data_IF_948415460757
#
_entry.id   IF_948415460757
#
_cell.length_a   1.000
_cell.length_b   1.000
_cell.length_c   1.000
_cell.angle_alpha   90.00
_cell.angle_beta   90.00
_cell.angle_gamma   90.00
#
_symmetry.space_group_name_H-M   'P 1'
#
loop_
_entity.id
_entity.type
_entity.pdbx_description
1 polymer ?
#
# COMPACT_ATOMS: atom_id res chain seq x y z
N UNK A 1 9.67 9.48 30.51
CA UNK A 1 9.79 8.31 29.82
C UNK A 1 10.66 9.04 28.54
N UNK A 2 10.81 9.65 28.33
CA UNK A 2 11.48 10.43 27.12
C UNK A 2 13.30 10.35 27.45
N UNK A 3 13.53 10.99 28.16
CA UNK A 3 14.59 10.91 28.87
C UNK A 3 15.27 8.73 28.95
N UNK A 4 14.79 8.00 29.20
CA UNK A 4 14.98 6.52 29.45
C UNK A 4 15.10 6.68 27.52
N UNK A 5 14.18 6.67 26.50
CA UNK A 5 14.28 6.23 25.38
C UNK A 5 15.61 6.94 24.58
N UNK A 6 16.36 7.83 25.25
CA UNK A 6 17.10 8.60 24.91
C UNK A 6 18.35 7.99 25.46
N UNK A 7 18.15 7.13 26.56
CA UNK A 7 19.13 6.72 27.36
C UNK A 7 19.48 5.31 26.57
N UNK A 8 18.32 4.80 26.04
CA UNK A 8 18.53 3.43 25.01
C UNK A 8 18.91 4.00 23.98
N UNK A 9 18.56 4.68 23.11
CA UNK A 9 19.30 5.08 21.97
C UNK A 9 20.55 5.34 21.91
N UNK A 10 20.88 6.19 23.14
CA UNK A 10 22.50 6.29 23.22
C UNK A 10 23.40 5.11 23.52
N UNK A 11 22.60 4.18 23.98
CA UNK A 11 23.65 2.46 24.34
C UNK A 11 23.50 1.78 23.13
N UNK A 12 22.63 1.38 22.27
CA UNK A 12 21.98 0.94 21.28
C UNK A 12 23.20 0.83 20.32
N UNK A 13 23.96 1.98 20.05
CA UNK A 13 24.84 1.94 18.87
C UNK A 13 25.76 0.85 19.08
N UNK A 14 26.75 0.93 20.57
CA UNK A 14 27.88 0.02 20.90
C UNK A 14 27.42 -1.25 21.52
N UNK A 15 26.48 -1.31 22.18
CA UNK A 15 25.63 -2.13 22.94
C UNK A 15 26.35 -3.84 22.13
N UNK A 16 26.44 -4.69 23.31
CA UNK A 16 27.49 -6.31 23.01
C UNK A 16 25.91 -6.90 22.67
N UNK A 17 25.83 -8.18 22.73
CA UNK A 17 24.65 -8.70 22.05
C UNK A 17 23.94 -9.07 24.14
N UNK A 18 24.25 -9.45 24.66
CA UNK A 18 23.71 -9.16 26.30
C UNK A 18 23.39 -7.68 26.35
N UNK A 19 23.91 -6.82 26.12
CA UNK A 19 23.78 -5.36 26.47
C UNK A 19 22.17 -5.03 25.83
N UNK A 20 22.25 -5.66 24.60
CA UNK A 20 20.98 -5.39 23.47
C UNK A 20 19.70 -6.01 24.18
N UNK A 21 19.96 -7.55 24.41
CA UNK A 21 19.16 -8.05 25.12
C UNK A 21 18.53 -7.77 26.47
N UNK A 22 18.99 -7.28 27.41
CA UNK A 22 18.77 -6.50 28.69
C UNK A 22 17.88 -4.77 28.49
N UNK A 23 18.54 -4.30 26.99
CA UNK A 23 18.01 -3.29 26.41
C UNK A 23 16.38 -3.33 26.09
N UNK A 24 16.22 -4.43 25.61
CA UNK A 24 15.15 -4.89 24.94
C UNK A 24 14.17 -5.90 25.87
N UNK A 25 14.49 -5.96 27.40
CA UNK A 25 13.87 -6.94 28.02
C UNK A 25 13.63 -5.38 28.91
N UNK A 26 14.05 -4.54 29.35
CA UNK A 26 13.67 -2.81 30.18
C UNK A 26 13.20 -2.54 29.04
N UNK A 27 12.62 -2.05 27.78
CA UNK A 27 11.82 -1.28 26.87
C UNK A 27 10.69 -1.97 27.07
N UNK A 28 10.87 -3.31 27.06
CA UNK A 28 9.53 -4.14 26.97
C UNK A 28 8.72 -3.63 28.25
N UNK A 29 8.80 -3.55 29.12
CA UNK A 29 8.36 -3.35 30.35
C UNK A 29 7.88 -2.10 30.79
N UNK A 30 8.24 -0.62 30.01
CA UNK A 30 7.88 0.39 29.65
C UNK A 30 7.46 1.27 28.30
N UNK A 31 7.66 -0.01 27.77
CA UNK A 31 6.96 0.55 26.08
C UNK A 31 6.05 1.53 25.89
N UNK A 32 4.64 0.54 27.03
CA UNK A 32 3.38 1.37 27.00
C UNK A 32 3.18 2.72 27.80
N UNK A 33 4.28 3.58 28.07
CA UNK A 33 4.44 4.41 28.66
C UNK A 33 5.06 5.00 27.81
N UNK A 34 5.39 4.73 26.72
CA UNK A 34 6.75 5.56 25.55
C UNK A 34 5.95 6.87 24.90
N UNK A 35 6.09 8.18 25.22
CA UNK A 35 5.70 9.47 24.58
C UNK A 35 5.19 8.99 22.91
N UNK A 36 4.53 10.23 22.32
CA UNK A 36 4.52 10.14 21.21
C UNK A 36 6.02 10.90 20.40
N UNK A 37 6.49 11.37 21.06
CA UNK A 37 8.09 12.09 21.22
C UNK A 37 9.13 11.04 21.47
N UNK A 38 9.27 10.20 22.13
CA UNK A 38 10.19 8.91 22.34
C UNK A 38 9.60 8.03 21.05
N UNK A 39 8.76 7.72 20.83
CA UNK A 39 8.21 6.94 19.58
C UNK A 39 9.20 7.58 17.91
N UNK A 40 8.66 9.18 17.63
CA UNK A 40 9.07 9.69 16.74
C UNK A 40 10.95 10.02 16.63
N UNK A 41 11.86 9.69 17.75
CA UNK A 41 12.90 10.05 17.83
C UNK A 41 13.23 8.49 17.53
N UNK A 42 13.05 7.67 17.90
CA UNK A 42 13.31 5.93 17.18
C UNK A 42 13.02 5.79 16.38
N UNK A 43 11.83 6.47 15.53
CA UNK A 43 11.62 6.76 13.36
C UNK A 43 12.35 7.77 13.21
N UNK A 44 12.96 8.91 13.41
CA UNK A 44 13.69 9.04 13.40
C UNK A 44 15.46 8.56 13.10
N UNK A 45 15.91 8.25 13.73
CA UNK A 45 17.10 7.00 13.83
C UNK A 45 16.82 6.31 12.37
N UNK A 46 15.69 5.11 12.10
CA UNK A 46 14.97 4.64 10.92
C UNK A 46 15.34 5.51 9.51
N UNK A 47 14.88 6.75 9.35
CA UNK A 47 14.92 7.78 8.49
C UNK A 47 16.53 8.52 8.18
N UNK A 48 16.88 7.88 9.04
CA UNK A 48 18.54 8.96 8.76
C UNK A 48 19.17 8.33 7.35
N UNK A 49 19.71 8.99 6.83
CA UNK A 49 21.00 9.20 5.54
C UNK A 49 22.13 8.84 6.15
N UNK A 50 23.16 8.42 5.63
CA UNK A 50 24.44 9.82 5.45
C UNK A 50 24.51 9.86 4.06
N UNK A 51 24.08 11.62 4.46
CA UNK A 51 24.51 11.62 2.98
C UNK A 51 26.51 11.76 2.55
N UNK A 52 26.09 11.02 1.40
CA UNK A 52 27.30 11.02 0.93
C UNK A 52 28.00 12.67 1.07
N UNK A 53 29.23 12.24 1.15
CA UNK A 53 30.09 14.02 1.91
C UNK A 53 29.95 14.53 0.46
N UNK A 54 29.35 16.02 0.48
CA UNK A 54 29.47 16.87 -0.84
C UNK A 54 30.41 16.77 -1.37
N UNK A 55 30.56 16.17 -2.64
CA UNK A 55 31.65 16.76 -3.45
C UNK A 55 30.87 18.19 -3.89
N UNK A 56 32.17 18.88 -3.16
CA UNK A 56 31.90 20.22 -3.52
C UNK A 56 32.23 20.38 -5.38
N UNK A 57 31.35 20.49 -6.04
CA UNK A 57 31.54 20.70 -7.65
C UNK A 57 30.54 21.18 -7.29
N UNK A 58 30.99 22.86 -7.61
CA UNK A 58 31.09 24.19 -8.54
C UNK A 58 30.13 23.80 -9.45
N UNK A 59 29.05 24.71 -9.67
CA UNK A 59 28.31 24.77 -11.24
C UNK A 59 27.60 24.07 -11.73
N UNK A 60 26.24 24.15 -11.51
CA UNK A 60 25.23 23.95 -12.78
C UNK A 60 23.51 23.98 -12.14
N UNK A 61 23.64 25.67 -12.36
CA UNK A 61 22.19 25.50 -12.36
C UNK A 61 21.56 24.78 -13.26
N UNK A 62 20.28 24.45 -13.39
CA UNK A 62 19.36 24.28 -14.75
C UNK A 62 18.21 23.98 -13.60
N UNK A 63 17.60 24.44 -13.32
CA UNK A 63 15.95 24.36 -13.32
C UNK A 63 15.37 23.69 -14.35
N UNK A 64 14.76 22.34 -14.94
CA UNK A 64 13.58 22.62 -15.94
C UNK A 64 12.62 21.52 -15.93
N UNK A 65 11.45 22.32 -14.80
CA UNK A 65 10.27 21.74 -14.66
C UNK A 65 9.99 21.21 -16.91
N UNK A 66 9.02 20.26 -16.24
CA UNK A 66 8.35 20.12 -17.66
C UNK A 66 8.59 19.58 -18.67
N UNK A 67 8.45 18.17 -19.38
CA UNK A 67 8.18 17.85 -20.74
C UNK A 67 7.41 16.74 -20.51
N UNK A 68 6.13 16.86 -21.09
CA UNK A 68 5.40 16.01 -21.72
C UNK A 68 5.79 15.98 -22.95
N UNK A 69 6.06 14.44 -23.73
CA UNK A 69 5.02 14.28 -24.48
C UNK A 69 5.39 12.98 -24.57
N UNK A 70 4.57 12.25 -26.01
CA UNK A 70 4.85 11.59 -27.13
C UNK A 70 5.78 9.83 -27.09
N UNK A 71 5.38 8.87 -27.14
CA UNK A 71 4.95 8.36 -28.41
C UNK A 71 4.27 6.93 -27.97
N UNK A 72 3.35 6.32 -28.48
CA UNK A 72 3.01 4.84 -28.44
C UNK A 72 3.40 3.95 -29.70
N UNK A 73 3.55 2.78 -29.09
CA UNK A 73 3.74 1.87 -30.03
C UNK A 73 3.68 0.36 -29.20
N UNK A 74 2.56 0.16 -29.39
CA UNK A 74 2.24 -2.37 -29.58
C UNK A 74 2.99 -2.61 -28.61
N UNK A 75 1.86 -3.82 -28.57
CA UNK A 75 2.74 -5.23 -27.26
C UNK A 75 3.43 -5.56 -27.84
N UNK A 76 4.54 -6.61 -27.05
CA UNK A 76 4.60 -7.38 -26.69
C UNK A 76 4.26 -8.67 -25.41
N UNK A 77 3.71 -9.58 -25.03
CA UNK A 77 3.98 -10.24 -24.40
C UNK A 77 5.15 -11.53 -23.83
N UNK A 78 5.49 -11.04 -22.94
CA UNK A 78 6.27 -12.22 -22.64
C UNK A 78 6.09 -12.31 -21.07
N UNK A 79 5.07 -13.84 -20.74
CA UNK A 79 4.78 -14.44 -19.84
C UNK A 79 6.12 -15.81 -19.18
N UNK A 80 7.28 -15.63 -18.53
CA UNK A 80 8.07 -16.45 -17.46
C UNK A 80 7.52 -16.75 -16.42
N UNK A 81 7.47 -17.64 -15.98
CA UNK A 81 7.27 -18.19 -14.40
C UNK A 81 7.85 -19.50 -14.42
N UNK A 82 8.93 -19.21 -13.69
CA UNK A 82 9.43 -20.54 -13.36
C UNK A 82 11.17 -20.22 -12.10
N UNK A 83 11.18 -20.54 -11.04
CA UNK A 83 10.60 -21.49 -10.51
C UNK A 83 11.00 -21.93 -8.97
N UNK A 84 10.51 -22.55 -8.38
CA UNK A 84 10.95 -23.32 -6.82
C UNK A 84 12.48 -23.23 -6.36
N UNK A 85 12.67 -22.69 -5.26
CA UNK A 85 13.60 -23.09 -4.25
C UNK A 85 14.00 -23.12 -3.19
N UNK A 86 12.93 -24.01 -2.52
CA UNK A 86 12.81 -23.84 -0.87
C UNK A 86 14.62 -24.75 -0.43
N UNK A 87 14.86 -24.22 0.78
CA UNK A 87 15.37 -25.10 1.62
C UNK A 87 16.32 -23.90 2.48
N UNK A 88 16.01 -24.49 4.10
CA UNK A 88 16.07 -25.29 4.54
C UNK A 88 17.52 -25.36 5.90
N UNK A 89 17.18 -24.56 7.14
CA UNK A 89 17.76 -24.95 8.63
C UNK A 89 18.99 -25.00 8.33
N UNK A 90 19.87 -24.50 9.80
CA UNK A 90 19.97 -24.30 11.07
C UNK A 90 21.58 -25.61 10.97
N UNK A 91 22.54 -25.38 11.81
CA UNK A 91 22.95 -25.32 13.13
C UNK A 91 24.13 -24.93 13.38
N UNK A 92 25.35 -23.71 13.74
CA UNK A 92 25.27 -23.93 15.32
C UNK A 92 26.50 -24.39 15.03
N UNK A 93 27.90 -23.52 15.37
CA UNK A 93 28.59 -24.01 16.77
C UNK A 93 29.17 -22.71 17.08
N UNK A 94 29.55 -22.51 18.69
CA UNK A 94 30.41 -21.78 19.23
C UNK A 94 31.72 -22.34 19.45
N UNK A 95 32.44 -20.44 19.62
CA UNK A 95 34.13 -20.93 20.43
C UNK A 95 34.13 -19.53 20.51
N UNK A 96 34.78 -19.75 22.71
CA UNK A 96 35.12 -19.28 23.46
C UNK A 96 35.75 -17.79 23.06
N UNK A 97 36.28 -17.09 24.15
CA UNK A 97 37.24 -15.99 24.89
C UNK A 97 36.43 -14.85 25.43
N UNK A 98 36.62 -15.24 26.83
CA UNK A 98 36.74 -13.70 27.80
C UNK A 98 37.49 -13.01 27.76
N UNK A 99 37.79 -11.67 27.84
CA UNK A 99 38.43 -10.65 28.73
C UNK A 99 37.83 -9.56 29.40
N UNK A 100 37.53 -9.70 30.44
CA UNK A 100 37.48 -8.57 31.61
C UNK A 100 37.92 -7.16 31.48
N UNK A 101 37.04 -6.38 31.50
CA UNK A 101 37.47 -5.01 31.49
C UNK A 101 36.78 -3.93 32.31
N UNK A 102 36.83 -3.62 33.38
CA UNK A 102 36.01 -3.05 34.46
C UNK A 102 36.27 -1.38 33.69
N UNK A 103 35.53 -0.74 33.76
CA UNK A 103 35.11 0.67 33.54
C UNK A 103 34.13 1.52 34.44
N UNK A 104 34.58 2.45 35.32
CA UNK A 104 33.66 3.47 36.49
C UNK A 104 32.69 4.26 35.91
N UNK A 105 31.72 4.56 36.58
CA UNK A 105 30.70 5.39 35.91
C UNK A 105 31.52 6.91 36.78
N UNK A 106 30.78 7.82 35.83
CA UNK A 106 31.19 9.47 36.27
C UNK A 106 29.96 9.76 35.66
N UNK A 107 29.02 10.26 36.87
CA UNK A 107 27.78 10.85 36.91
C UNK A 107 28.03 13.09 36.36
N UNK A 108 27.46 13.36 35.81
CA UNK A 108 27.14 14.80 35.30
C UNK A 108 25.98 15.02 34.91
N UNK A 109 24.95 15.71 35.75
CA UNK A 109 23.78 16.90 35.82
C UNK A 109 23.79 17.52 34.63
N UNK A 110 22.18 18.08 34.06
CA UNK A 110 21.88 18.38 33.40
C UNK A 110 21.18 20.04 34.01
N UNK A 111 21.03 20.92 33.88
CA UNK A 111 20.13 21.87 34.47
C UNK A 111 19.08 22.52 33.22
N UNK A 112 17.78 22.53 33.98
CA UNK A 112 16.39 22.87 33.24
C UNK A 112 16.10 24.02 32.89
N UNK A 113 15.66 23.94 31.83
CA UNK A 113 14.94 25.31 31.35
C UNK A 113 14.17 25.11 30.40
N UNK A 114 12.97 25.38 31.06
CA UNK A 114 11.15 26.19 30.24
C UNK A 114 11.21 26.38 28.91
N UNK A 115 10.70 25.75 28.30
CA UNK A 115 9.59 26.02 27.38
C UNK A 115 9.16 27.65 26.53
N UNK A 116 9.07 27.51 25.08
CA UNK A 116 8.17 27.78 24.28
C UNK A 116 7.73 27.44 22.88
N UNK A 117 6.72 27.28 22.45
CA UNK A 117 6.03 26.61 21.59
C UNK A 117 6.00 27.41 20.11
N UNK A 118 6.40 26.56 18.82
CA UNK A 118 5.75 26.32 17.44
C UNK A 118 7.02 26.61 16.75
N UNK A 119 7.04 25.71 15.58
CA UNK A 119 7.53 25.93 14.44
C UNK A 119 8.39 26.08 13.60
N UNK A 120 9.91 25.77 14.28
CA UNK A 120 11.15 25.75 14.11
C UNK A 120 11.95 23.91 14.57
N UNK A 121 12.63 23.50 13.90
CA UNK A 121 13.26 22.70 13.82
C UNK A 121 14.09 22.57 15.26
N UNK A 122 13.68 21.51 16.24
CA UNK A 122 14.02 21.68 17.28
C UNK A 122 15.88 21.01 17.65
N UNK A 123 16.39 22.27 17.55
CA UNK A 123 17.67 22.60 17.51
C UNK A 123 18.49 21.16 18.61
N UNK A 124 17.85 21.06 19.85
CA UNK A 124 18.27 19.84 20.90
C UNK A 124 17.79 18.55 19.64
N UNK A 125 16.97 18.22 18.92
CA UNK A 125 16.71 17.14 18.61
C UNK A 125 17.93 17.04 17.48
N UNK A 126 18.28 17.70 16.65
CA UNK A 126 19.38 17.67 15.63
C UNK A 126 20.67 17.36 16.60
N UNK A 127 21.41 18.01 17.94
CA UNK A 127 22.14 17.55 18.13
C UNK A 127 22.21 16.32 19.20
N UNK A 128 20.91 15.77 19.48
CA UNK A 128 20.61 14.88 19.99
C UNK A 128 21.28 13.35 18.90
N UNK A 129 20.29 13.70 17.91
CA UNK A 129 21.11 12.75 16.45
C UNK A 129 22.71 12.67 16.00
N UNK A 130 23.30 14.18 16.02
CA UNK A 130 24.62 14.35 16.20
C UNK A 130 25.42 13.76 16.79
N UNK A 131 24.84 13.17 18.34
CA UNK A 131 25.42 12.62 19.73
C UNK A 131 25.48 11.21 18.84
N UNK A 132 24.69 11.04 18.88
CA UNK A 132 24.28 9.03 18.30
C UNK A 132 25.06 9.19 17.11
N UNK A 133 25.36 9.44 15.70
CA UNK A 133 26.06 9.70 14.78
C UNK A 133 27.55 10.17 15.07
N UNK A 134 27.83 10.63 16.21
CA UNK A 134 29.16 10.90 16.33
C UNK A 134 29.61 9.73 17.48
N UNK A 135 28.84 9.19 18.25
CA UNK A 135 29.52 7.88 19.17
C UNK A 135 29.13 6.67 17.70
N UNK A 136 28.11 6.63 16.86
CA UNK A 136 28.78 5.64 15.56
C UNK A 136 30.36 5.90 14.69
N UNK A 137 30.85 7.29 14.73
CA UNK A 137 31.97 7.55 13.83
C UNK A 137 32.89 7.32 14.54
N UNK A 138 32.87 7.44 16.09
CA UNK A 138 33.98 7.21 17.32
C UNK A 138 34.87 6.00 17.26
N UNK A 139 33.36 5.13 16.96
CA UNK A 139 33.86 3.87 16.91
C UNK A 139 34.67 3.35 16.10
N UNK A 140 35.05 3.98 15.23
CA UNK A 140 35.82 3.66 13.59
C UNK A 140 37.38 4.11 14.28
N UNK A 141 37.87 5.24 15.18
CA UNK A 141 39.16 5.45 15.34
C UNK A 141 39.12 4.68 16.07
N UNK A 142 38.72 3.71 17.07
CA UNK A 142 39.03 3.18 17.69
C UNK A 142 39.01 0.95 17.22
N UNK A 143 38.54 0.73 16.30
CA UNK A 143 39.28 -0.11 15.53
C UNK A 143 39.80 -0.13 14.35
N UNK A 144 40.67 -0.81 14.37
CA UNK A 144 41.74 -1.02 13.35
C UNK A 144 40.99 -2.35 12.42
N UNK A 145 40.39 -1.65 11.75
CA UNK A 145 39.91 -3.02 11.05
C UNK A 145 37.76 -2.03 10.50
N UNK A 146 37.80 -2.13 9.54
CA UNK A 146 36.94 -2.64 7.91
C UNK A 146 35.74 -2.12 8.22
N UNK A 147 34.94 -1.49 9.75
CA UNK A 147 33.33 -1.41 9.25
C UNK A 147 33.24 0.04 8.87
N UNK A 148 32.33 0.26 7.78
CA UNK A 148 31.78 1.86 7.34
C UNK A 148 31.45 2.16 8.31
N UNK A 149 31.02 3.54 8.65
CA UNK A 149 29.89 4.28 9.37
C UNK A 149 28.64 4.19 8.54
N UNK A 150 28.25 3.41 7.62
CA UNK A 150 27.12 3.02 7.13
C UNK A 150 26.87 1.59 7.60
N UNK A 151 27.59 0.84 7.48
CA UNK A 151 27.62 -0.39 8.15
C UNK A 151 27.20 -0.66 9.53
N UNK A 152 27.59 0.41 10.36
CA UNK A 152 27.22 0.81 12.19
C UNK A 152 26.16 1.45 12.16
N UNK A 153 25.82 2.12 11.30
CA UNK A 153 24.24 2.99 10.68
C UNK A 153 23.03 1.88 10.88
N UNK A 154 23.43 1.18 9.54
CA UNK A 154 22.43 -0.17 9.14
C UNK A 154 22.60 -0.71 10.33
N UNK A 155 23.37 -1.20 11.26
CA UNK A 155 23.04 -1.93 12.38
C UNK A 155 22.44 -1.41 13.89
N UNK A 156 22.30 -0.13 13.56
CA UNK A 156 21.87 0.72 15.08
C UNK A 156 20.73 0.98 14.28
N UNK A 157 20.25 0.83 13.09
CA UNK A 157 18.75 1.01 12.40
C UNK A 157 18.13 -0.22 13.23
N UNK A 158 19.13 -1.62 12.20
CA UNK A 158 18.19 -2.81 12.63
C UNK A 158 17.71 -3.36 14.39
N UNK A 159 19.12 -2.56 15.35
CA UNK A 159 18.47 -2.26 16.71
C UNK A 159 17.45 -1.55 16.70
N UNK A 160 17.57 -0.57 16.86
CA UNK A 160 15.65 0.18 16.65
C UNK A 160 14.65 -0.20 16.18
N UNK A 161 14.85 -1.15 15.04
CA UNK A 161 13.58 -1.86 14.65
C UNK A 161 13.32 -3.35 15.51
N UNK A 162 14.09 -3.49 16.36
CA UNK A 162 13.94 -4.22 17.68
C UNK A 162 13.06 -3.90 18.83
N UNK A 163 13.50 -2.50 18.82
CA UNK A 163 12.82 -1.72 20.27
C UNK A 163 11.16 -1.31 19.56
N UNK A 164 11.13 -1.08 18.02
CA UNK A 164 9.83 -0.94 17.46
C UNK A 164 8.82 -1.64 17.27
N UNK A 165 9.49 -2.81 16.82
CA UNK A 165 8.90 -4.48 16.98
C UNK A 165 8.21 -4.88 18.69
N UNK A 166 9.06 -4.67 19.34
CA UNK A 166 8.74 -5.02 20.55
C UNK A 166 7.29 -3.78 21.06
N UNK A 167 7.55 -2.43 20.61
CA UNK A 167 6.43 -1.44 20.74
C UNK A 167 5.19 -2.34 20.23
N UNK A 168 5.53 -2.68 18.66
CA UNK A 168 3.91 -2.60 18.56
C UNK A 168 3.51 -3.93 18.87
N UNK A 169 4.03 -5.16 19.11
CA UNK A 169 3.59 -6.18 19.86
C UNK A 169 3.03 -6.09 21.29
N UNK A 170 3.09 -4.92 21.57
CA UNK A 170 3.03 -4.52 23.54
C UNK A 170 1.91 -4.01 22.86
N UNK A 171 1.55 -2.84 22.02
CA UNK A 171 0.65 -2.19 21.55
C UNK A 171 0.03 -2.27 20.55
N UNK A 172 -1.06 -3.01 20.21
CA UNK A 172 -1.07 -3.05 18.48
C UNK A 172 -2.35 -2.50 18.36
N UNK A 173 -3.34 -2.15 19.65
CA UNK A 173 -4.97 -1.04 19.09
C UNK A 173 -4.22 0.27 19.26
N UNK A 174 -3.28 0.40 19.38
CA UNK A 174 -2.46 1.85 19.64
C UNK A 174 -2.93 3.00 18.38
N UNK A 175 -3.33 4.12 18.55
CA UNK A 175 -3.06 4.80 17.32
C UNK A 175 -1.53 5.19 16.57
N UNK A 176 -1.04 5.12 17.51
CA UNK A 176 0.51 5.09 17.65
C UNK A 176 0.84 4.32 16.75
N UNK A 177 0.34 2.58 16.18
CA UNK A 177 0.50 2.31 15.17
C UNK A 177 0.76 2.65 13.98
N UNK A 178 -0.29 3.69 13.54
CA UNK A 178 -0.72 3.99 12.50
C UNK A 178 0.55 5.49 12.21
N UNK A 179 1.09 6.19 13.04
CA UNK A 179 2.11 6.62 13.22
C UNK A 179 3.70 5.96 12.85
N UNK A 180 3.89 4.62 13.33
CA UNK A 180 4.90 3.55 13.19
C UNK A 180 4.69 3.20 11.87
N UNK A 181 3.63 2.93 11.41
CA UNK A 181 3.57 2.40 9.98
C UNK A 181 3.43 3.45 8.40
N UNK A 182 3.46 4.96 9.00
CA UNK A 182 3.83 5.44 8.14
C UNK A 182 4.95 6.15 8.14
N UNK A 183 6.02 5.76 8.90
CA UNK A 183 6.95 6.27 9.13
C UNK A 183 8.43 4.91 8.15
N UNK A 184 7.63 3.91 8.73
CA UNK A 184 8.41 2.65 8.07
C UNK A 184 8.00 2.72 6.89
N UNK A 185 6.47 2.73 6.33
CA UNK A 185 6.41 2.52 5.06
C UNK A 185 7.09 3.21 4.03
N UNK A 186 7.33 4.70 4.52
CA UNK A 186 8.47 5.92 3.84
C UNK A 186 9.54 5.18 3.65
N UNK A 187 10.16 4.63 4.81
CA UNK A 187 11.64 4.21 4.73
C UNK A 187 11.86 3.10 4.34
N UNK A 188 10.82 2.33 3.81
CA UNK A 188 10.74 1.26 2.88
C UNK A 188 10.98 1.72 1.12
N UNK A 189 9.59 2.66 0.95
CA UNK A 189 9.75 3.14 -0.41
C UNK A 189 11.07 3.61 -0.74
N UNK A 190 11.50 4.61 0.22
CA UNK A 190 12.51 5.53 -0.34
C UNK A 190 14.09 4.79 -0.95
N UNK A 191 14.30 4.98 -1.86
CA UNK A 191 15.94 4.03 -2.01
C UNK A 191 17.04 4.05 -1.31
N UNK A 192 17.09 5.49 -0.62
CA UNK A 192 18.78 5.57 0.11
C UNK A 192 18.29 5.37 1.44
N UNK A 193 17.05 5.05 2.37
CA UNK A 193 17.09 4.32 3.32
C UNK A 193 17.49 3.08 3.12
N UNK A 194 17.30 2.35 2.34
CA UNK A 194 18.03 0.67 2.15
C UNK A 194 18.93 0.98 1.01
N UNK A 195 19.51 1.76 0.99
CA UNK A 195 20.86 1.98 -0.22
C UNK A 195 21.78 1.17 0.45
N UNK A 196 22.41 0.50 0.14
CA UNK A 196 23.97 -0.72 0.85
C UNK A 196 23.52 -1.97 1.97
N UNK A 197 21.80 -1.69 1.97
CA UNK A 197 21.73 -3.16 2.65
C UNK A 197 20.26 -3.44 2.66
N UNK A 198 20.12 -4.53 1.68
CA UNK A 198 19.13 -5.54 1.63
C UNK A 198 18.23 -6.23 2.75
N UNK A 199 18.98 -6.41 4.09
CA UNK A 199 19.23 -6.98 5.01
C UNK A 199 18.11 -6.22 6.17
N UNK A 200 17.98 -4.61 5.91
CA UNK A 200 17.46 -3.68 6.57
C UNK A 200 15.73 -3.54 5.79
N UNK A 201 16.07 -3.02 4.45
CA UNK A 201 14.70 -3.47 3.60
C UNK A 201 13.71 -4.78 4.02
N UNK A 202 14.53 -5.88 3.75
CA UNK A 202 13.94 -7.03 4.69
C UNK A 202 13.18 -6.78 6.11
N UNK A 203 14.05 -6.53 6.86
CA UNK A 203 13.48 -6.48 8.53
C UNK A 203 12.01 -5.34 8.39
N UNK A 204 12.86 -4.19 7.86
CA UNK A 204 11.35 -3.55 7.92
C UNK A 204 10.18 -4.03 6.79
N UNK A 205 10.12 -4.48 6.28
CA UNK A 205 9.35 -5.68 5.34
C UNK A 205 8.85 -6.38 6.40
N UNK A 206 9.04 -7.26 6.69
CA UNK A 206 9.00 -8.24 7.78
C UNK A 206 8.57 -7.56 8.87
N UNK A 207 8.67 -6.28 9.44
CA UNK A 207 7.56 -6.00 10.52
C UNK A 207 6.38 -5.42 10.23
N UNK A 208 5.90 -4.72 8.88
CA UNK A 208 5.57 -4.10 8.15
C UNK A 208 4.03 -5.39 8.20
N UNK A 209 4.58 -6.55 7.37
CA UNK A 209 4.02 -7.91 6.96
C UNK A 209 3.44 -8.53 8.44
N UNK A 210 4.32 -8.97 9.81
CA UNK A 210 4.46 -9.73 10.56
C UNK A 210 3.49 -9.07 11.91
N UNK A 211 3.80 -7.89 12.09
CA UNK A 211 3.35 -7.23 13.18
C UNK A 211 2.04 -5.87 13.12
N UNK A 212 1.89 -5.64 11.51
CA UNK A 212 1.04 -4.47 11.62
C UNK A 212 0.13 -5.30 10.49
N UNK A 213 -0.21 -5.51 9.50
CA UNK A 213 -0.68 -6.37 8.12
C UNK A 213 -1.52 -7.48 8.94
N UNK A 214 -0.66 -8.43 9.53
CA UNK A 214 -1.15 -10.00 10.50
C UNK A 214 -1.40 -9.68 11.24
N UNK A 215 -1.36 -8.87 12.15
CA UNK A 215 -1.64 -8.95 13.44
C UNK A 215 -3.34 -8.97 13.87
N UNK A 216 -3.57 -9.87 15.06
CA UNK A 216 -4.63 -9.57 15.59
C UNK A 216 -5.36 -8.65 15.53
N UNK A 217 -4.79 -7.67 16.33
CA UNK A 217 -5.20 -6.43 16.78
C UNK A 217 -4.55 -5.60 15.91
N UNK A 218 -5.66 -4.15 15.73
CA UNK A 218 -5.38 -3.23 15.09
C UNK A 218 -5.92 -1.77 15.42
N UNK A 219 -5.67 -0.29 15.04
CA UNK A 219 -6.35 0.90 15.64
C UNK A 219 -7.67 0.94 15.63
N UNK A 220 -7.91 1.23 16.97
CA UNK A 220 -10.19 0.94 16.52
C UNK A 220 -10.04 2.18 17.54
N UNK A 221 -9.81 2.27 18.46
CA UNK A 221 -10.26 3.31 19.53
C UNK A 221 -10.44 5.10 18.74
N UNK A 222 -11.65 5.69 19.91
CA UNK A 222 -12.07 6.86 18.77
C UNK A 222 -11.08 8.22 18.92
N UNK A 223 -10.01 7.96 18.62
CA UNK A 223 -8.41 8.85 18.53
C UNK A 223 -8.17 8.47 17.34
N UNK A 224 -8.34 7.06 16.46
CA UNK A 224 -8.20 7.31 15.19
C UNK A 224 -9.03 8.15 14.11
N UNK A 225 -8.60 9.30 13.76
CA UNK A 225 -9.87 10.07 12.73
C UNK A 225 -9.54 10.01 11.52
N UNK A 226 -10.50 9.85 10.30
CA UNK A 226 -10.56 9.29 9.05
C UNK A 226 -9.75 10.11 8.69
N UNK A 227 -9.04 11.75 8.86
CA UNK A 227 -7.93 12.22 8.53
C UNK A 227 -6.85 11.72 8.53
N UNK A 228 -6.74 11.14 9.81
CA UNK A 228 -5.20 10.73 9.52
C UNK A 228 -4.95 9.13 8.24
N UNK A 229 -6.97 8.91 7.91
CA UNK A 229 -6.44 7.49 7.33
C UNK A 229 -6.68 7.68 5.54
N UNK A 230 -7.36 9.08 5.88
CA UNK A 230 -7.29 9.07 4.06
C UNK A 230 -6.00 9.46 3.50
N UNK A 231 -5.09 10.30 3.71
CA UNK A 231 -3.43 11.04 3.17
C UNK A 231 -3.14 9.58 3.25
N UNK A 232 -2.95 8.41 3.93
CA UNK A 232 -2.24 6.90 4.29
C UNK A 232 -2.91 6.63 2.61
N UNK A 233 -4.03 6.29 2.77
CA UNK A 233 -5.08 5.63 1.67
C UNK A 233 -4.44 6.04 0.21
N UNK A 234 -4.71 7.50 -0.01
CA UNK A 234 -4.27 7.64 -1.55
C UNK A 234 -2.79 7.79 -1.41
N UNK A 235 -2.12 8.33 -0.90
CA UNK A 235 -0.23 7.56 -0.97
C UNK A 235 -0.35 6.23 -1.35
N UNK A 236 -1.23 4.95 -0.44
CA UNK A 236 -1.09 3.60 -0.94
C UNK A 236 -1.65 3.60 -2.22
N UNK A 237 -2.75 4.33 -2.96
CA UNK A 237 -3.33 4.10 -4.52
C UNK A 237 -2.29 4.58 -5.35
N UNK A 238 -1.71 5.68 -5.01
CA UNK A 238 -0.51 6.63 -5.97
C UNK A 238 0.64 5.54 -6.16
N UNK A 239 0.82 4.61 -4.77
CA UNK A 239 2.06 3.81 -4.85
C UNK A 239 1.75 2.83 -5.68
N UNK A 240 0.02 1.94 -4.99
CA UNK A 240 0.00 0.64 -6.13
C UNK A 240 0.30 0.95 -7.59
N UNK A 241 0.30 2.11 -8.29
CA UNK A 241 -0.21 2.53 -10.04
C UNK A 241 0.91 3.46 -10.20
N UNK A 242 2.18 3.55 -9.69
CA UNK A 242 3.39 3.72 -10.43
C UNK A 242 3.93 2.83 -11.17
N UNK A 243 3.83 2.97 -12.57
CA UNK A 243 4.69 2.28 -13.55
C UNK A 243 6.11 1.94 -12.97
N UNK A 244 6.18 0.65 -13.50
CA UNK A 244 7.68 0.18 -13.61
C UNK A 244 8.72 0.76 -13.99
N UNK A 245 8.80 2.06 -13.80
CA UNK A 245 10.47 2.98 -14.82
C UNK A 245 11.87 1.95 -15.15
N UNK A 246 11.61 1.53 -15.77
CA UNK A 246 13.36 0.82 -16.70
C UNK A 246 14.30 2.29 -16.60
N UNK A 247 15.21 2.60 -15.56
CA UNK A 247 16.41 3.51 -16.17
C UNK A 247 16.76 3.23 -17.07
N UNK A 248 16.42 4.16 -18.33
CA UNK A 248 17.00 4.27 -19.60
C UNK A 248 18.23 4.94 -19.83
N UNK A 249 18.92 5.67 -18.35
CA UNK A 249 19.85 6.23 -18.36
C UNK A 249 21.48 5.69 -18.06
N UNK A 250 21.83 4.07 -18.00
CA UNK A 250 22.70 3.44 -17.63
C UNK A 250 23.27 2.82 -18.97
N UNK A 251 23.96 2.82 -19.95
CA UNK A 251 24.15 1.87 -20.80
C UNK A 251 24.16 0.17 -20.05
N UNK A 252 23.53 -0.38 -20.36
CA UNK A 252 23.12 -1.85 -19.95
C UNK A 252 23.46 -1.75 -18.50
N UNK A 253 22.49 -1.77 -17.55
CA UNK A 253 22.36 -2.01 -16.13
C UNK A 253 22.42 -3.58 -16.44
N UNK A 254 23.41 -4.05 -15.77
CA UNK A 254 23.65 -5.63 -15.32
C UNK A 254 22.39 -6.47 -15.19
N UNK A 255 22.18 -7.30 -15.66
CA UNK A 255 20.87 -8.18 -15.38
C UNK A 255 20.59 -8.35 -13.92
N UNK A 256 21.24 -8.52 -13.16
CA UNK A 256 21.37 -8.17 -11.78
C UNK A 256 20.89 -7.31 -11.08
N UNK A 257 20.97 -6.39 -11.71
CA UNK A 257 20.56 -4.84 -11.11
C UNK A 257 19.33 -4.10 -11.35
N UNK A 258 19.23 -4.66 -13.25
CA UNK A 258 17.42 -4.83 -13.40
C UNK A 258 16.90 -5.54 -12.31
N UNK A 259 17.02 -6.87 -11.95
CA UNK A 259 16.07 -8.30 -11.76
C UNK A 259 15.99 -7.28 -10.12
N UNK A 260 17.09 -6.83 -9.28
CA UNK A 260 16.88 -6.16 -7.85
C UNK A 260 16.01 -5.14 -7.96
N UNK A 261 15.98 -4.37 -9.05
CA UNK A 261 15.00 -2.80 -9.03
C UNK A 261 13.29 -3.82 -9.23
N UNK A 262 13.14 -4.71 -10.13
CA UNK A 262 12.14 -4.98 -10.45
C UNK A 262 11.43 -5.80 -9.25
N UNK A 263 11.99 -6.84 -8.25
CA UNK A 263 11.79 -7.10 -7.30
C UNK A 263 11.44 -6.38 -6.15
N UNK A 264 12.45 -5.08 -6.36
CA UNK A 264 11.75 -4.16 -5.29
C UNK A 264 10.84 -3.14 -5.37
N UNK A 265 10.57 -3.02 -6.84
CA UNK A 265 8.77 -3.02 -7.38
C UNK A 265 8.13 -3.41 -6.76
N UNK A 266 8.20 -4.96 -7.33
CA UNK A 266 7.14 -5.95 -6.31
C UNK A 266 6.68 -5.58 -5.38
N UNK A 267 7.53 -5.69 -4.51
CA UNK A 267 7.48 -5.64 -3.12
C UNK A 267 6.72 -3.77 -2.84
N UNK A 268 7.12 -3.07 -3.35
CA UNK A 268 6.54 -1.67 -3.23
C UNK A 268 4.70 -1.52 -3.29
N UNK A 269 4.46 -2.23 -4.80
CA UNK A 269 3.24 -2.46 -5.16
C UNK A 269 2.55 -3.70 -3.94
N UNK A 270 3.16 -4.73 -3.51
CA UNK A 270 2.65 -5.35 -1.94
C UNK A 270 2.16 -4.48 -1.26
N UNK A 271 3.54 -4.02 -0.99
CA UNK A 271 3.20 -2.69 0.55
C UNK A 271 1.93 -1.98 0.21
N UNK A 272 1.90 -1.46 -0.61
CA UNK A 272 0.63 -0.55 -1.37
C UNK A 272 -0.24 -1.54 -1.22
N UNK A 273 -0.76 -2.83 -1.65
CA UNK A 273 -2.37 -2.90 -1.68
C UNK A 273 -2.21 -3.85 -0.34
N UNK A 274 -1.46 -4.21 0.62
CA UNK A 274 -1.76 -4.94 2.02
C UNK A 274 -1.89 -3.49 2.73
N UNK A 275 -1.20 -2.37 2.75
CA UNK A 275 -1.70 -1.27 3.32
C UNK A 275 -2.91 -0.80 2.83
N UNK A 276 -3.48 -0.91 1.53
CA UNK A 276 -4.77 -0.16 1.28
C UNK A 276 -6.01 -1.09 2.19
N UNK A 277 -5.20 -2.62 2.22
CA UNK A 277 -6.59 -3.94 2.76
C UNK A 277 -6.93 -2.97 4.15
N UNK A 278 -5.49 -3.24 4.69
CA UNK A 278 -5.41 -2.63 6.24
C UNK A 278 -6.23 -1.33 6.79
N UNK A 279 -5.72 -0.28 6.00
CA UNK A 279 -6.30 0.93 6.64
C UNK A 279 -8.19 0.57 6.07
N UNK A 280 -8.50 -0.25 5.05
CA UNK A 280 -9.99 -0.13 4.77
C UNK A 280 -10.73 -1.06 5.87
N UNK A 281 -10.07 -1.45 6.39
CA UNK A 281 -10.35 -2.56 7.61
C UNK A 281 -10.20 -1.59 9.33
N UNK A 282 -9.63 -1.33 9.40
CA UNK A 282 -9.43 0.13 10.03
C UNK A 282 -10.79 1.14 10.01
N UNK A 283 -10.99 1.94 9.09
CA UNK A 283 -12.33 2.59 8.24
C UNK A 283 -13.17 1.79 8.46
N UNK A 284 -13.93 0.28 8.05
CA UNK A 284 -15.00 -0.51 8.41
C UNK A 284 -15.35 -0.57 10.23
N UNK A 285 -14.06 -1.09 10.96
CA UNK A 285 -14.26 -0.96 12.45
C UNK A 285 -14.63 0.10 12.90
N UNK A 286 -14.54 1.22 12.63
CA UNK A 286 -14.62 2.40 13.37
C UNK A 286 -15.91 3.27 12.88
N UNK A 287 -16.99 2.24 11.84
CA UNK A 287 -18.23 2.69 11.76
C UNK A 287 -18.49 4.17 11.29
N UNK A 288 -17.57 4.62 10.69
CA UNK A 288 -17.66 6.36 10.62
C UNK A 288 -19.56 6.31 9.97
N UNK A 289 -19.58 7.93 9.78
CA UNK A 289 -20.90 7.35 9.34
C UNK A 289 -20.76 7.88 7.89
N UNK A 290 -21.93 7.70 7.43
CA UNK A 290 -21.55 7.35 5.65
C UNK A 290 -21.15 9.27 5.40
N UNK A 291 -21.69 10.33 5.74
CA UNK A 291 -21.40 11.87 4.89
C UNK A 291 -19.91 12.11 5.16
N UNK A 292 -19.25 11.03 6.09
CA UNK A 292 -17.44 11.24 6.34
C UNK A 292 -17.01 10.51 5.24
N UNK A 293 -17.51 9.13 5.15
CA UNK A 293 -16.73 8.52 4.11
C UNK A 293 -16.80 8.97 2.32
N UNK A 294 -17.46 9.93 2.23
CA UNK A 294 -17.65 10.62 1.19
C UNK A 294 -16.49 10.88 0.70
N UNK A 295 -15.31 11.16 1.67
CA UNK A 295 -13.52 11.50 1.23
C UNK A 295 -13.01 10.37 0.98
N UNK A 296 -13.12 9.37 1.57
CA UNK A 296 -12.71 7.83 1.53
C UNK A 296 -13.02 7.82 0.03
N UNK A 297 -14.03 7.36 -0.82
CA UNK A 297 -14.81 7.31 -1.94
C UNK A 297 -14.37 8.36 -3.22
N UNK A 298 -13.87 9.46 -2.86
CA UNK A 298 -13.69 10.85 -3.90
C UNK A 298 -12.18 10.28 -3.86
N UNK A 299 -11.55 9.33 -3.23
CA UNK A 299 -9.85 9.00 -3.17
C UNK A 299 -10.09 8.30 -3.87
N UNK A 300 -10.78 7.20 -3.96
CA UNK A 300 -11.41 5.80 -5.03
C UNK A 300 -11.78 6.50 -6.27
N UNK A 301 -12.72 7.46 -6.47
CA UNK A 301 -12.76 7.93 -7.50
C UNK A 301 -11.51 8.68 -8.47
N UNK A 302 -11.08 9.55 -8.01
CA UNK A 302 -9.77 9.79 -8.61
C UNK A 302 -8.86 8.99 -8.67
N UNK A 303 -8.52 7.91 -8.10
CA UNK A 303 -7.73 7.13 -8.52
C UNK A 303 -8.26 6.19 -9.74
N UNK A 304 -9.65 5.98 -9.73
CA UNK A 304 -10.06 5.43 -10.86
C UNK A 304 -10.18 5.52 -12.51
N UNK A 305 -10.37 7.46 -12.23
CA UNK A 305 -10.27 8.41 -13.37
C UNK A 305 -9.02 8.25 -13.83
N UNK A 306 -7.94 8.30 -12.65
CA UNK A 306 -6.58 8.44 -13.13
C UNK A 306 -6.00 7.12 -13.82
N UNK A 307 -6.81 6.06 -13.99
CA UNK A 307 -6.44 4.41 -14.24
C UNK A 307 -6.73 4.81 -15.47
N UNK A 308 -8.39 4.89 -16.01
CA UNK A 308 -8.72 5.06 -16.98
C UNK A 308 -8.44 6.20 -18.29
N UNK A 309 -8.13 7.07 -17.86
CA UNK A 309 -7.20 8.39 -18.89
C UNK A 309 -5.87 8.27 -18.86
N UNK A 310 -5.34 7.57 -18.20
CA UNK A 310 -3.46 7.73 -18.24
C UNK A 310 -2.91 6.09 -18.50
N UNK A 311 -2.24 6.12 -19.07
CA UNK A 311 -1.60 4.66 -19.34
C UNK A 311 -0.42 4.69 -19.01
N UNK A 312 -0.31 5.79 -18.07
CA UNK A 312 1.12 5.97 -16.67
C UNK A 312 0.63 5.55 -15.59
N UNK A 313 -0.92 4.99 -15.72
CA UNK A 313 -1.05 4.42 -14.16
C UNK A 313 -1.49 2.72 -14.24
N UNK A 314 -0.31 1.88 -13.70
CA UNK A 314 -0.45 0.75 -14.02
C UNK A 314 -0.63 0.27 -12.69
N UNK A 315 -2.08 0.28 -12.25
CA UNK A 315 -2.42 -0.60 -11.10
C UNK A 315 -3.11 -2.50 -12.04
N UNK A 316 -3.13 -3.00 -10.98
CA UNK A 316 -3.13 -4.43 -11.75
C UNK A 316 -4.76 -4.55 -11.20
N UNK A 317 -5.30 -5.01 -12.40
CA UNK A 317 -7.22 -4.87 -11.86
C UNK A 317 -7.35 -6.04 -11.33
N UNK A 318 -6.31 -6.88 -10.81
CA UNK A 318 -7.09 -8.08 -9.76
C UNK A 318 -6.89 -7.27 -8.04
N UNK A 319 -6.62 -6.08 -8.41
CA UNK A 319 -6.10 -5.24 -7.37
C UNK A 319 -7.38 -4.72 -6.72
N UNK A 320 -8.17 -4.17 -7.63
CA UNK A 320 -9.33 -3.34 -7.89
C UNK A 320 -10.89 -4.03 -7.72
N UNK A 321 -10.46 -5.63 -8.33
CA UNK A 321 -11.50 -6.75 -7.85
C UNK A 321 -11.52 -6.54 -6.61
N UNK A 322 -10.57 -7.35 -5.79
CA UNK A 322 -10.10 -7.85 -4.59
C UNK A 322 -10.78 -6.51 -4.01
N UNK A 323 -10.58 -5.36 -3.66
CA UNK A 323 -11.10 -3.97 -2.88
C UNK A 323 -13.07 -3.96 -3.30
N UNK A 324 -13.32 -4.45 -4.29
CA UNK A 324 -15.16 -4.51 -4.45
C UNK A 324 -15.14 -5.57 -3.44
N UNK A 325 -14.40 -6.92 -3.73
CA UNK A 325 -14.79 -7.79 -3.26
C UNK A 325 -14.77 -7.71 -1.60
N UNK A 326 -13.83 -6.90 -0.90
CA UNK A 326 -13.81 -6.94 0.68
C UNK A 326 -14.75 -5.73 0.79
N UNK A 327 -14.78 -5.04 0.23
CA UNK A 327 -15.68 -3.75 0.13
C UNK A 327 -16.93 -3.47 -0.38
N UNK A 328 -17.97 -3.95 -0.56
CA UNK A 328 -18.48 -3.61 -1.55
C UNK A 328 -19.29 -2.88 -1.88
N UNK A 329 -19.54 -1.71 -0.65
CA UNK A 329 -19.70 -0.51 -0.01
C UNK A 329 -18.88 0.45 -1.21
N UNK A 330 -17.34 0.67 -1.58
CA UNK A 330 -16.56 1.12 -2.30
C UNK A 330 -17.59 0.52 -3.67
N UNK A 331 -17.27 -0.50 -3.88
CA UNK A 331 -17.89 -1.02 -5.26
C UNK A 331 -19.33 -0.30 -5.73
N UNK A 332 -20.37 -0.65 -4.64
CA UNK A 332 -21.62 0.39 -5.08
C UNK A 332 -21.33 1.75 -5.26
N UNK A 333 -20.94 2.75 -4.53
CA UNK A 333 -20.46 3.88 -5.07
C UNK A 333 -19.82 4.42 -6.68
N UNK A 334 -19.08 3.31 -6.42
CA UNK A 334 -18.54 3.39 -8.02
C UNK A 334 -18.94 2.70 -9.16
N UNK A 335 -20.04 2.25 -8.90
CA UNK A 335 -20.97 1.96 -10.26
C UNK A 335 -21.50 2.19 -11.06
N UNK A 336 -21.57 3.63 -10.99
CA UNK A 336 -22.33 4.53 -11.94
C UNK A 336 -21.47 5.11 -12.83
N UNK A 337 -19.72 5.16 -12.02
CA UNK A 337 -18.85 5.97 -12.30
C UNK A 337 -18.39 4.91 -13.32
N UNK A 338 -18.12 3.56 -13.05
CA UNK A 338 -17.79 2.46 -14.16
C UNK A 338 -18.67 1.98 -15.34
N UNK A 339 -19.73 2.30 -14.84
CA UNK A 339 -20.99 1.92 -16.06
C UNK A 339 -20.53 2.79 -17.34
N UNK A 340 -20.49 4.32 -16.55
CA UNK A 340 -20.35 5.30 -17.58
C UNK A 340 -18.48 4.92 -18.22
N UNK A 341 -17.58 4.58 -17.47
CA UNK A 341 -16.36 3.86 -18.36
C UNK A 341 -16.88 2.87 -19.18
N UNK A 342 -17.28 2.29 -19.43
CA UNK A 342 -17.66 0.80 -20.38
C UNK A 342 -18.26 1.57 -21.53
N UNK A 343 -18.47 3.04 -21.27
CA UNK A 343 -19.24 3.17 -23.00
C UNK A 343 -17.76 4.08 -23.16
N UNK A 344 -17.28 4.91 -22.18
CA UNK A 344 -16.49 6.34 -22.56
C UNK A 344 -14.65 5.87 -23.23
N UNK A 345 -14.91 4.93 -22.21
CA UNK A 345 -13.30 4.56 -22.69
C UNK A 345 -12.27 3.97 -23.95
N UNK A 346 -11.55 5.15 -24.46
CA UNK A 346 -10.84 5.16 -25.84
C UNK A 346 -9.98 3.71 -25.98
N UNK A 347 -9.65 3.36 -24.66
CA UNK A 347 -8.71 1.96 -24.56
C UNK A 347 -9.79 0.66 -24.47
N UNK A 348 -9.58 -0.06 -25.73
CA UNK A 348 -10.51 -1.56 -25.60
C UNK A 348 -10.17 -2.32 -24.22
N UNK A 349 -9.04 -2.74 -23.97
CA UNK A 349 -8.16 -2.95 -22.59
C UNK A 349 -8.81 -2.63 -21.34
N UNK A 350 -8.93 -0.84 -21.18
CA UNK A 350 -9.89 -0.39 -19.85
C UNK A 350 -11.09 -0.96 -20.02
N UNK A 351 -11.75 -1.00 -21.11
CA UNK A 351 -13.17 -1.07 -21.58
C UNK A 351 -13.57 -2.50 -20.91
N UNK A 352 -12.72 -3.17 -21.32
CA UNK A 352 -12.65 -5.32 -20.72
C UNK A 352 -12.52 -4.81 -19.02
N UNK A 353 -11.81 -4.15 -18.19
CA UNK A 353 -11.66 -4.04 -17.29
C UNK A 353 -12.54 -3.29 -16.52
N UNK A 354 -12.94 -2.61 -16.64
CA UNK A 354 -14.18 -1.94 -15.98
C UNK A 354 -15.14 -2.97 -16.64
N UNK A 355 -15.50 -3.35 -17.32
CA UNK A 355 -16.48 -4.94 -17.41
C UNK A 355 -16.45 -5.69 -16.18
N UNK A 356 -15.28 -6.29 -16.13
CA UNK A 356 -15.09 -6.71 -15.10
C UNK A 356 -15.05 -6.32 -13.75
N UNK A 357 -14.91 -4.69 -13.45
CA UNK A 357 -14.76 -4.49 -12.04
C UNK A 357 -16.66 -4.24 -11.93
N UNK A 358 -17.64 -3.87 -13.36
CA UNK A 358 -18.59 -4.08 -12.90
C UNK A 358 -19.75 -5.21 -12.41
N UNK A 359 -18.67 -6.14 -13.44
CA UNK A 359 -19.39 -8.00 -13.03
C UNK A 359 -18.77 -8.44 -11.35
N UNK A 360 -17.96 -7.84 -10.94
CA UNK A 360 -17.46 -8.07 -9.54
C UNK A 360 -18.38 -7.27 -8.50
N UNK A 361 -18.75 -6.01 -8.95
CA UNK A 361 -19.69 -5.41 -8.45
C UNK A 361 -21.09 -6.01 -8.42
N UNK A 362 -21.96 -6.34 -9.49
CA UNK A 362 -22.71 -7.03 -9.36
C UNK A 362 -23.18 -8.28 -8.82
N UNK A 363 -21.72 -8.85 -8.91
CA UNK A 363 -22.05 -10.43 -7.82
C UNK A 363 -22.01 -9.96 -6.33
N UNK A 364 -21.36 -8.95 -5.93
CA UNK A 364 -21.57 -8.20 -4.63
C UNK A 364 -22.82 -8.20 -3.96
N UNK A 365 -23.69 -7.81 -4.77
CA UNK A 365 -25.21 -7.32 -5.11
C UNK A 365 -25.87 -8.53 -4.69
N UNK A 366 -25.66 -9.91 -5.05
CA UNK A 366 -26.24 -11.34 -5.04
C UNK A 366 -25.58 -11.71 -3.75
N UNK A 367 -24.31 -11.39 -3.53
CA UNK A 367 -23.62 -12.32 -2.31
C UNK A 367 -24.91 -11.45 -0.94
N UNK A 368 -24.49 -10.39 -0.95
CA UNK A 368 -25.92 -9.97 0.09
C UNK A 368 -27.12 -10.38 0.44
N UNK A 369 -27.44 -11.08 -0.53
CA UNK A 369 -28.85 -11.83 -0.25
C UNK A 369 -29.48 -12.84 0.55
N UNK A 370 -28.28 -13.19 1.25
CA UNK A 370 -28.24 -14.39 2.26
C UNK A 370 -29.59 -14.26 3.44
N UNK A 371 -30.19 -12.96 3.32
CA UNK A 371 -31.32 -12.65 3.66
C UNK A 371 -32.62 -11.68 3.59
N UNK A 372 -33.51 -11.81 3.48
CA UNK A 372 -34.83 -11.25 2.57
C UNK A 372 -34.84 -9.81 2.39
N UNK A 373 -34.14 -8.95 3.53
CA UNK A 373 -33.61 -7.44 3.44
C UNK A 373 -32.65 -7.23 2.59
N UNK A 374 -31.93 -7.73 2.95
CA UNK A 374 -30.12 -7.80 1.56
C UNK A 374 -30.80 -7.74 0.32
N UNK A 375 -31.45 -8.76 -0.06
CA UNK A 375 -32.07 -9.20 -1.44
C UNK A 375 -32.88 -7.81 -1.81
N UNK A 376 -33.92 -7.58 -1.25
CA UNK A 376 -34.57 -6.03 -1.24
C UNK A 376 -34.06 -5.10 -1.46
N UNK A 377 -32.93 -4.62 -0.85
CA UNK A 377 -31.87 -3.78 -0.70
C UNK A 377 -31.07 -3.68 -1.94
N UNK A 378 -30.91 -5.06 -2.66
CA UNK A 378 -30.15 -5.31 -3.79
C UNK A 378 -30.92 -5.07 -4.49
N UNK A 379 -31.66 -5.71 -5.11
CA UNK A 379 -32.93 -5.45 -5.91
C UNK A 379 -33.58 -3.60 -6.07
N UNK A 380 -33.22 -2.94 -5.06
CA UNK A 380 -33.73 -1.90 -5.13
C UNK A 380 -32.37 -0.95 -5.93
N UNK A 381 -31.46 -0.86 -5.44
CA UNK A 381 -30.20 -0.58 -6.05
C UNK A 381 -30.08 -0.82 -7.30
N UNK A 382 -29.79 -2.14 -7.57
CA UNK A 382 -30.09 -2.53 -9.28
C UNK A 382 -30.43 -2.19 -10.16
N UNK A 383 -32.19 -1.85 -9.38
CA UNK A 383 -33.33 -0.98 -9.84
C UNK A 383 -33.19 0.47 -10.10
N UNK A 384 -32.44 0.83 -9.22
CA UNK A 384 -31.95 2.10 -10.01
C UNK A 384 -30.71 2.55 -10.70
N UNK A 385 -29.77 1.77 -11.05
CA UNK A 385 -28.68 1.57 -12.32
C UNK A 385 -29.47 0.81 -13.46
N UNK A 386 -30.70 0.41 -13.23
CA UNK A 386 -30.76 -0.12 -14.46
C UNK A 386 -30.83 0.57 -15.60
N UNK A 387 -31.25 2.00 -16.10
CA UNK A 387 -31.22 2.32 -17.25
C UNK A 387 -29.74 2.57 -17.83
N UNK A 388 -29.22 2.78 -16.77
CA UNK A 388 -27.54 2.64 -17.30
C UNK A 388 -26.76 1.61 -17.56
N UNK A 389 -27.50 0.48 -17.14
CA UNK A 389 -26.99 -0.66 -17.47
C UNK A 389 -27.67 -1.46 -19.01
N UNK A 390 -28.60 -1.11 -19.00
CA UNK A 390 -29.58 -1.08 -20.36
C UNK A 390 -28.71 -0.42 -21.80
N UNK A 391 -28.34 0.61 -21.36
CA UNK A 391 -28.07 1.52 -22.26
C UNK A 391 -26.53 1.17 -22.71
N UNK A 392 -25.51 0.92 -21.08
CA UNK A 392 -24.03 0.07 -21.63
C UNK A 392 -24.38 -1.12 -22.45
N UNK A 393 -25.24 -2.09 -22.19
CA UNK A 393 -25.76 -2.80 -23.07
C UNK A 393 -26.10 -3.06 -24.46
N UNK A 394 -26.89 -1.81 -24.90
CA UNK A 394 -26.78 -1.57 -26.11
C UNK A 394 -25.64 -1.00 -27.01
N UNK A 395 -24.93 -0.17 -26.19
CA UNK A 395 -23.81 0.23 -26.55
C UNK A 395 -22.94 -0.75 -27.12
N UNK A 396 -22.95 -2.08 -26.49
CA UNK A 396 -21.56 -3.05 -26.39
C UNK A 396 -22.36 -4.04 -27.54
N UNK A 397 -23.44 -4.60 -27.63
CA UNK A 397 -24.55 -5.03 -28.79
C UNK A 397 -24.22 -4.36 -30.09
N UNK A 398 -24.11 -3.01 -29.92
CA UNK A 398 -24.83 -2.44 -31.36
C UNK A 398 -23.27 -2.25 -32.03
N UNK A 399 -22.36 -1.79 -31.07
CA UNK A 399 -20.66 -1.90 -31.38
C UNK A 399 -19.78 -2.69 -30.54
N UNK A 400 -20.41 -4.48 -31.63
CA UNK A 400 -19.61 -5.18 -30.96
C UNK A 400 -18.20 -5.36 -31.33
N UNK A 401 -16.80 -5.72 -31.08
CA UNK A 401 -15.48 -5.74 -31.03
C UNK A 401 -15.11 -6.59 -32.56
N UNK A 402 -14.18 -6.07 -33.50
CA UNK A 402 -13.57 -6.75 -34.27
C UNK A 402 -13.35 -8.05 -34.01
N UNK A 403 -12.31 -7.76 -32.34
CA UNK A 403 -11.24 -9.05 -32.43
C UNK A 403 -12.26 -9.96 -31.92
N UNK A 404 -11.84 -11.40 -32.09
CA UNK A 404 -12.93 -12.74 -31.70
C UNK A 404 -12.84 -12.75 -29.90
N UNK A 405 -11.49 -12.49 -29.64
CA UNK A 405 -11.15 -12.84 -28.17
C UNK A 405 -12.61 -11.62 -27.35
N UNK A 406 -12.85 -10.08 -27.73
CA UNK A 406 -13.33 -9.16 -26.94
C UNK A 406 -14.40 -9.32 -27.37
N UNK A 407 -14.91 -9.81 -28.72
CA UNK A 407 -16.61 -10.15 -28.35
C UNK A 407 -16.95 -11.35 -27.84
N UNK A 408 -15.85 -12.31 -27.10
CA UNK A 408 -16.10 -13.15 -26.10
C UNK A 408 -16.05 -12.93 -24.89
N UNK A 409 -15.42 -11.61 -24.58
CA UNK A 409 -15.68 -10.91 -23.46
C UNK A 409 -17.10 -10.13 -22.97
N UNK A 410 -17.56 -9.28 -23.58
CA UNK A 410 -18.89 -8.46 -24.15
C UNK A 410 -19.52 -9.92 -23.83
N UNK A 411 -19.88 -10.81 -24.81
CA UNK A 411 -20.99 -11.77 -24.36
C UNK A 411 -21.07 -12.50 -22.87
N UNK A 412 -19.47 -12.91 -22.29
CA UNK A 412 -19.47 -12.74 -21.08
C UNK A 412 -20.43 -12.33 -19.92
N UNK A 413 -20.23 -11.13 -20.21
CA UNK A 413 -20.52 -9.76 -20.14
C UNK A 413 -21.71 -9.87 -19.72
N UNK A 414 -22.61 -9.47 -20.70
CA UNK A 414 -23.83 -9.68 -21.28
C UNK A 414 -24.69 -10.98 -20.40
N UNK A 415 -23.97 -11.78 -20.64
CA UNK A 415 -24.71 -13.21 -20.00
C UNK A 415 -24.39 -13.40 -18.35
N UNK A 416 -23.72 -12.66 -18.08
CA UNK A 416 -23.72 -12.81 -16.54
C UNK A 416 -24.45 -11.67 -16.06
N UNK A 417 -24.72 -10.55 -16.39
CA UNK A 417 -25.92 -9.26 -16.44
C UNK A 417 -27.38 -10.42 -16.46
N UNK A 418 -27.47 -10.52 -17.35
CA UNK A 418 -28.42 -11.22 -17.57
C UNK A 418 -29.33 -12.49 -16.13
N UNK A 419 -28.20 -13.16 -16.08
CA UNK A 419 -27.79 -14.54 -14.85
C UNK A 419 -28.60 -13.99 -13.34
N UNK A 420 -27.71 -12.25 -13.14
CA UNK A 420 -27.65 -11.49 -11.95
C UNK A 420 -29.66 -10.64 -12.17
N UNK A 421 -29.57 -10.48 -13.79
CA UNK A 421 -31.00 -9.48 -13.34
C UNK A 421 -32.13 -10.89 -13.16
N UNK A 422 -32.07 -12.22 -13.54
CA UNK A 422 -33.12 -12.84 -13.34
C UNK A 422 -33.16 -13.48 -12.17
N UNK A 423 -32.03 -13.38 -11.38
CA UNK A 423 -31.69 -14.14 -9.60
C UNK A 423 -32.40 -12.72 -8.66
N UNK A 424 -32.31 -11.64 -9.04
CA UNK A 424 -33.10 -10.79 -8.63
C UNK A 424 -34.36 -10.38 -9.10
N UNK A 425 -34.97 -11.38 -10.05
CA UNK A 425 -36.63 -11.14 -10.95
C UNK A 425 -36.35 -10.11 -11.10
N UNK A 426 -35.69 -9.21 -12.14
CA UNK A 426 -35.79 -7.91 -12.25
C UNK A 426 -35.71 -8.22 -14.26
N UNK A 427 -36.13 -9.19 -14.39
CA UNK A 427 -36.05 -9.40 -15.65
C UNK A 427 -37.09 -8.43 -16.32
N UNK A 428 -38.25 -8.35 -16.22
CA UNK A 428 -39.44 -7.55 -16.76
C UNK A 428 -38.73 -6.14 -16.88
N UNK A 429 -38.69 -5.52 -15.57
CA UNK A 429 -37.97 -4.22 -15.44
C UNK A 429 -37.21 -3.67 -16.23
N UNK A 430 -35.92 -4.76 -16.56
CA UNK A 430 -35.21 -4.94 -17.55
C UNK A 430 -35.19 -4.84 -19.08
N UNK A 431 -36.37 -5.42 -19.24
CA UNK A 431 -36.60 -5.65 -20.78
C UNK A 431 -37.42 -4.55 -21.60
N UNK A 432 -38.69 -4.21 -20.33
CA UNK A 432 -39.42 -2.48 -20.37
C UNK A 432 -38.12 -1.52 -20.43
N UNK A 433 -37.12 -1.33 -19.63
CA UNK A 433 -36.14 -0.47 -19.92
C UNK A 433 -35.26 -0.47 -21.22
N UNK A 434 -34.93 -1.64 -21.81
CA UNK A 434 -34.08 -1.40 -23.21
C UNK A 434 -35.07 -1.21 -24.31
N UNK A 435 -34.27 -0.53 -25.39
CA UNK A 435 -34.50 0.29 -26.05
C UNK A 435 -34.90 -1.00 -27.02
N UNK A 436 -35.89 -0.58 -28.23
CA UNK A 436 -36.37 -1.64 -29.20
C UNK A 436 -35.21 -2.00 -30.43
N UNK A 437 -34.17 -1.19 -30.62
CA UNK A 437 -32.90 -1.38 -31.24
C UNK A 437 -32.01 -2.18 -30.56
N UNK A 438 -32.16 -2.26 -29.27
CA UNK A 438 -31.14 -2.68 -28.64
C UNK A 438 -31.58 -4.49 -28.00
N UNK A 439 -32.94 -4.62 -28.09
CA UNK A 439 -33.66 -5.43 -27.95
C UNK A 439 -33.20 -6.85 -29.61
N UNK A 440 -33.20 -6.33 -30.70
CA UNK A 440 -33.18 -6.57 -31.71
C UNK A 440 -31.61 -6.66 -32.25
N UNK A 441 -30.92 -6.35 -31.28
CA UNK A 441 -29.39 -6.19 -31.17
C UNK A 441 -28.62 -7.30 -30.55
N UNK A 442 -29.64 -7.67 -28.94
CA UNK A 442 -29.37 -8.27 -28.58
C UNK A 442 -29.86 -10.17 -29.16
N UNK A 443 -30.76 -9.78 -29.59
CA UNK A 443 -31.20 -11.15 -30.23
C UNK A 443 -30.38 -11.73 -31.21
N UNK A 444 -29.62 -11.00 -32.30
CA UNK A 444 -28.86 -10.86 -33.46
C UNK A 444 -27.64 -11.28 -32.90
N UNK A 445 -26.93 -11.15 -31.53
CA UNK A 445 -25.30 -11.15 -31.16
C UNK A 445 -25.09 -12.08 -30.12
N UNK A 446 -26.35 -11.93 -29.07
CA UNK A 446 -26.09 -12.85 -27.77
C UNK A 446 -27.17 -14.31 -27.89
N UNK A 447 -28.34 -13.58 -28.89
CA UNK A 447 -28.96 -15.47 -29.28
C UNK A 447 -29.79 -15.70 -28.49
N UNK A 448 -29.45 -17.44 -27.88
CA UNK A 448 -29.88 -18.00 -26.73
C UNK A 448 -30.10 -17.50 -25.68
N UNK A 449 -28.48 -16.88 -25.01
CA UNK A 449 -28.51 -16.53 -23.89
C UNK A 449 -29.53 -15.47 -23.43
N UNK A 450 -30.10 -14.40 -24.57
CA UNK A 450 -30.87 -13.62 -24.39
C UNK A 450 -32.60 -13.98 -24.30
N UNK A 451 -32.72 -14.84 -25.17
CA UNK A 451 -33.97 -15.98 -25.34
C UNK A 451 -34.41 -16.10 -24.22
N UNK A 452 -33.34 -16.55 -23.36
CA UNK A 452 -33.75 -17.55 -22.08
C UNK A 452 -34.29 -16.34 -20.78
N UNK A 453 -33.89 -15.01 -21.20
CA UNK A 453 -33.52 -13.71 -20.29
C UNK A 453 -35.39 -13.67 -20.71
N UNK A 454 -35.93 -13.24 -22.10
CA UNK A 454 -37.31 -13.07 -22.39
C UNK A 454 -38.20 -14.00 -22.01
N UNK A 455 -37.88 -15.79 -21.66
CA UNK A 455 -38.75 -16.77 -21.69
C UNK A 455 -38.53 -16.66 -20.38
N UNK A 456 -38.20 -16.19 -19.63
CA UNK A 456 -38.40 -16.19 -17.72
C UNK A 456 -39.20 -14.90 -17.30
N UNK A 457 -39.94 -14.22 -18.64
CA UNK A 457 -41.39 -13.60 -18.16
C UNK A 457 -42.29 -14.12 -18.79
N UNK A 458 -42.75 -14.91 -19.25
CA UNK A 458 -44.00 -15.46 -19.93
C UNK A 458 -43.87 -17.15 -18.26
#
# INVERSE_FOLDING_TARGET
MDVLVDTLLSLLPQSSAPMRSAIEQVFKYFCNDVTDDGLLRMLRVIKKDLKPARHQDTDSEDNDEDDEDLLGIEEAEESDEAETGETGESDGQTDDSEAVVGVEAVDKEIPEGSDDSDGGMDDDAMFRMDTYLARILKERKNQAGGETAHSQLVLFKLRVLSLLEIYLHENPGKPQVLKVYSNLAQAFVNPHTTEGSEQLGQRIWGILQKKIFKAKDYPKGESVQLSMLEPLLEKNLKLASKPFKKKKSVVNPSKKKQSASWSRHKMITSLAQQSTFWILKIIEARKFPESELQRVLDIFQDALETYFDSKKFQMKSEFLKEIVRRRPWIGHHLFEFLLDKCCSSKSEFRRVEALDLVIEILKSLVSVTANESGRAASKKTLKNHLPKLCHVIKELVTNMPEKQSRRAEVRKFCSRVFQIISSLNLSEPFLQALEPNAHTACETQLGDVFLALKKLER
#
